data_IF_376234958110
#
_entry.id   IF_376234958110
#
_cell.length_a   1.000
_cell.length_b   1.000
_cell.length_c   1.000
_cell.angle_alpha   90.00
_cell.angle_beta   90.00
_cell.angle_gamma   90.00
#
_symmetry.space_group_name_H-M   'P 1'
#
loop_
_entity.id
_entity.type
_entity.pdbx_description
1 polymer ?
#
# COMPACT_ATOMS: atom_id res chain seq x y z
N UNK A 1 -5.76 59.40 6.47
CA UNK A 1 -4.61 58.43 5.50
C UNK A 1 -3.54 59.19 6.49
N UNK A 2 -2.87 57.89 7.25
CA UNK A 2 -1.33 58.45 7.28
C UNK A 2 -0.78 56.42 6.71
N UNK A 3 0.25 56.28 5.73
CA UNK A 3 0.36 54.75 5.70
C UNK A 3 1.11 54.36 6.55
N UNK A 4 0.46 53.02 7.29
CA UNK A 4 1.44 52.10 8.01
C UNK A 4 2.22 51.06 6.93
N UNK A 5 3.37 51.04 7.29
CA UNK A 5 3.91 50.15 6.99
C UNK A 5 4.07 48.63 7.88
N UNK A 6 4.55 47.21 6.86
CA UNK A 6 4.18 45.79 7.58
C UNK A 6 5.70 45.41 8.26
N UNK A 7 5.39 44.60 9.33
CA UNK A 7 5.94 43.86 9.77
C UNK A 7 6.84 42.90 9.20
N UNK A 8 8.25 42.89 9.25
CA UNK A 8 9.39 41.99 8.51
C UNK A 8 9.41 40.54 9.45
N UNK A 9 9.36 39.39 9.01
CA UNK A 9 9.26 38.17 9.24
C UNK A 9 10.34 36.94 9.25
N UNK A 10 11.14 37.21 10.13
CA UNK A 10 12.32 36.40 10.32
C UNK A 10 12.08 34.80 10.22
N UNK A 11 11.98 33.85 9.17
CA UNK A 11 11.94 32.45 9.30
C UNK A 11 13.42 32.17 10.34
N UNK A 12 13.06 31.19 11.09
CA UNK A 12 13.92 30.23 12.31
C UNK A 12 14.41 28.93 11.13
N UNK A 13 15.58 28.92 10.97
CA UNK A 13 15.89 28.15 9.85
C UNK A 13 16.72 26.50 10.96
N UNK A 14 16.04 25.78 11.51
CA UNK A 14 16.10 24.57 12.36
C UNK A 14 17.61 23.91 11.36
N UNK A 15 18.73 23.31 11.41
CA UNK A 15 20.09 22.75 10.65
C UNK A 15 19.60 21.39 11.45
N UNK A 16 19.53 20.64 10.42
CA UNK A 16 18.93 18.98 10.86
C UNK A 16 20.69 18.48 10.13
N UNK A 17 21.38 17.83 11.36
CA UNK A 17 22.92 17.03 11.05
C UNK A 17 22.31 15.75 10.55
N UNK A 18 23.04 15.39 9.57
CA UNK A 18 23.07 14.00 9.31
C UNK A 18 23.80 13.86 7.64
N UNK A 19 25.32 13.49 7.69
CA UNK A 19 25.62 13.21 6.50
C UNK A 19 26.57 11.38 6.74
N UNK A 20 25.91 10.93 6.12
CA UNK A 20 26.69 9.54 6.51
C UNK A 20 27.61 8.84 5.19
N UNK A 21 28.37 8.41 5.74
CA UNK A 21 29.89 7.99 4.93
C UNK A 21 29.35 7.04 3.60
N UNK A 22 30.21 7.55 2.51
CA UNK A 22 30.02 6.55 1.57
C UNK A 22 30.94 6.34 1.43
N UNK A 23 31.20 4.82 1.35
CA UNK A 23 32.61 4.23 1.47
C UNK A 23 33.08 3.99 0.06
N UNK A 24 33.16 4.29 -0.59
CA UNK A 24 33.76 3.79 -2.14
C UNK A 24 34.68 2.66 -1.93
N UNK A 25 34.79 1.54 -2.43
CA UNK A 25 35.50 0.59 -2.70
C UNK A 25 35.21 0.23 -4.37
N UNK A 26 35.68 0.57 -4.51
CA UNK A 26 36.54 0.22 -6.19
C UNK A 26 37.58 -0.12 -6.10
N UNK A 27 38.08 -1.37 -6.92
CA UNK A 27 39.04 -2.10 -7.47
C UNK A 27 38.65 -3.25 -8.21
N UNK A 28 39.46 -3.52 -9.48
CA UNK A 28 39.92 -2.81 -10.60
C UNK A 28 39.54 -3.31 -11.50
N UNK A 29 40.03 -2.58 -12.46
CA UNK A 29 39.90 -3.02 -14.16
C UNK A 29 40.86 -4.20 -14.44
N UNK A 30 40.67 -5.12 -15.36
CA UNK A 30 41.48 -5.68 -16.13
C UNK A 30 40.63 -5.23 -17.52
N UNK A 31 41.77 -4.82 -18.39
CA UNK A 31 41.41 -4.74 -19.81
C UNK A 31 42.28 -5.84 -20.30
N UNK A 32 42.13 -6.16 -21.72
CA UNK A 32 42.74 -6.80 -22.41
C UNK A 32 43.76 -8.43 -22.97
N UNK A 33 43.16 -9.26 -23.81
CA UNK A 33 43.97 -9.86 -24.58
C UNK A 33 42.75 -10.80 -25.95
N UNK A 34 42.97 -9.89 -26.79
CA UNK A 34 43.16 -9.97 -27.88
C UNK A 34 43.27 -11.20 -28.89
N UNK A 35 42.68 -12.27 -29.51
CA UNK A 35 43.06 -13.39 -29.97
C UNK A 35 42.33 -13.63 -31.21
N UNK A 36 42.96 -13.66 -32.28
CA UNK A 36 42.60 -13.50 -33.63
C UNK A 36 42.82 -14.59 -33.93
N UNK A 37 41.45 -15.68 -34.77
CA UNK A 37 41.62 -16.47 -35.61
C UNK A 37 40.63 -17.01 -36.86
N UNK A 38 40.80 -17.06 -37.51
CA UNK A 38 39.85 -17.26 -38.96
C UNK A 38 40.21 -18.44 -38.98
N UNK A 39 39.26 -19.51 -38.73
CA UNK A 39 39.20 -20.75 -39.81
C UNK A 39 37.68 -21.07 -39.70
N UNK A 40 37.56 -21.41 -41.28
CA UNK A 40 36.38 -21.88 -42.09
C UNK A 40 36.27 -23.18 -41.95
N UNK A 41 34.75 -23.77 -41.14
CA UNK A 41 34.49 -24.94 -41.86
C UNK A 41 33.08 -25.22 -41.05
N UNK A 42 32.25 -25.83 -42.06
CA UNK A 42 31.49 -26.50 -42.22
C UNK A 42 29.80 -26.91 -41.63
N UNK A 43 29.13 -26.41 -42.28
CA UNK A 43 27.72 -27.08 -41.89
C UNK A 43 27.24 -27.93 -40.68
N UNK A 44 27.60 -28.01 -39.68
CA UNK A 44 26.88 -28.82 -38.67
C UNK A 44 25.71 -27.41 -38.22
N UNK A 45 24.18 -28.41 -38.68
CA UNK A 45 23.32 -28.23 -37.93
C UNK A 45 22.98 -28.02 -36.29
N UNK A 46 23.83 -26.40 -36.12
CA UNK A 46 23.77 -26.14 -34.62
C UNK A 46 22.50 -25.51 -34.34
N UNK A 47 21.71 -26.53 -33.55
CA UNK A 47 20.29 -26.45 -32.44
C UNK A 47 20.93 -24.80 -31.59
N UNK A 48 20.74 -24.08 -32.63
CA UNK A 48 20.89 -21.95 -31.98
C UNK A 48 20.08 -22.03 -30.81
N UNK A 49 20.58 -21.90 -29.53
CA UNK A 49 19.77 -21.90 -28.32
C UNK A 49 18.47 -20.70 -28.99
N UNK A 50 17.76 -21.06 -28.86
CA UNK A 50 16.58 -19.98 -28.76
C UNK A 50 16.43 -18.73 -27.99
N UNK A 51 17.27 -19.24 -26.50
CA UNK A 51 17.07 -18.30 -26.06
C UNK A 51 18.36 -17.30 -26.22
N UNK A 52 18.96 -17.52 -26.61
CA UNK A 52 20.79 -16.69 -27.17
C UNK A 52 19.76 -15.31 -28.64
N UNK A 53 18.96 -15.99 -29.49
CA UNK A 53 18.36 -15.42 -30.34
C UNK A 53 17.10 -14.43 -29.86
N UNK A 54 16.42 -14.65 -28.78
CA UNK A 54 15.73 -13.79 -27.94
C UNK A 54 16.41 -12.98 -27.18
N UNK A 55 17.35 -13.21 -26.43
CA UNK A 55 18.62 -11.99 -25.95
C UNK A 55 19.02 -11.03 -26.54
N UNK A 56 19.65 -11.88 -27.84
CA UNK A 56 20.02 -10.56 -28.87
C UNK A 56 19.29 -9.55 -29.67
N UNK A 57 18.03 -10.38 -29.64
CA UNK A 57 17.09 -9.45 -30.21
C UNK A 57 16.27 -8.53 -29.50
N UNK A 58 16.55 -8.77 -28.21
CA UNK A 58 16.10 -7.78 -27.09
C UNK A 58 16.69 -6.95 -27.08
N UNK A 59 18.62 -7.35 -26.87
CA UNK A 59 19.60 -6.06 -27.16
C UNK A 59 19.36 -5.58 -28.45
N UNK A 60 19.47 -5.70 -29.63
CA UNK A 60 19.19 -5.17 -30.64
C UNK A 60 18.18 -4.31 -30.96
N UNK A 61 17.28 -3.95 -30.36
CA UNK A 61 16.05 -3.33 -30.08
C UNK A 61 16.29 -2.71 -29.04
N UNK A 62 17.25 -1.92 -28.26
CA UNK A 62 17.11 -1.14 -27.62
C UNK A 62 17.76 -0.07 -28.43
N UNK A 63 16.59 1.32 -28.49
CA UNK A 63 17.31 2.33 -28.99
C UNK A 63 17.92 3.80 -28.41
N UNK A 64 19.25 3.61 -28.84
CA UNK A 64 20.55 4.54 -28.14
C UNK A 64 19.70 6.05 -28.51
N UNK A 65 20.35 7.48 -27.64
CA UNK A 65 20.51 7.11 -25.88
C UNK A 65 19.61 7.74 -25.47
N UNK A 66 19.01 7.04 -24.52
CA UNK A 66 18.40 7.05 -23.30
C UNK A 66 17.02 6.54 -23.00
N UNK A 67 17.62 5.03 -22.31
CA UNK A 67 16.75 4.42 -21.39
C UNK A 67 14.81 4.16 -22.03
N UNK A 68 14.73 4.49 -22.93
CA UNK A 68 13.55 4.31 -23.53
C UNK A 68 13.03 2.60 -23.23
N UNK A 69 13.78 1.69 -23.02
CA UNK A 69 13.81 0.09 -23.64
C UNK A 69 13.80 -0.12 -24.55
N UNK A 70 13.03 -1.44 -24.59
CA UNK A 70 13.11 -2.08 -25.91
C UNK A 70 11.77 -1.83 -26.47
N UNK A 71 12.12 -1.33 -27.68
CA UNK A 71 11.65 -0.63 -29.11
C UNK A 71 10.46 -2.32 -29.42
N UNK A 72 8.77 -2.19 -29.31
CA UNK A 72 8.33 -3.65 -29.97
C UNK A 72 8.15 -3.88 -30.99
N UNK A 73 8.54 -3.10 -31.42
CA UNK A 73 7.89 -2.83 -33.08
C UNK A 73 9.57 -3.91 -33.96
N UNK A 74 10.92 -2.86 -33.43
CA UNK A 74 11.92 -3.65 -34.04
C UNK A 74 12.13 -4.82 -33.73
N UNK A 75 11.74 -5.22 -31.81
CA UNK A 75 11.90 -6.56 -31.61
C UNK A 75 10.95 -7.77 -32.16
N UNK A 76 9.48 -7.30 -32.59
CA UNK A 76 9.11 -8.20 -33.18
C UNK A 76 9.19 -8.35 -34.53
N UNK A 77 9.77 -7.62 -35.16
CA UNK A 77 10.39 -7.83 -36.90
C UNK A 77 11.80 -8.87 -36.74
N UNK A 78 12.54 -8.55 -35.69
CA UNK A 78 13.46 -9.53 -35.62
C UNK A 78 13.27 -10.79 -34.79
N UNK A 79 12.36 -11.14 -34.19
CA UNK A 79 11.57 -12.34 -33.30
C UNK A 79 10.50 -13.07 -34.42
N UNK A 80 10.27 -12.29 -35.30
CA UNK A 80 9.05 -13.00 -35.88
C UNK A 80 9.67 -14.07 -37.67
N UNK A 81 11.21 -14.13 -37.40
CA UNK A 81 12.10 -14.99 -37.93
C UNK A 81 12.38 -16.22 -37.10
N UNK A 82 11.79 -16.55 -36.44
CA UNK A 82 11.75 -17.83 -35.45
C UNK A 82 10.67 -18.68 -35.25
N UNK A 83 10.77 -19.31 -36.14
CA UNK A 83 9.72 -20.66 -36.33
C UNK A 83 9.64 -21.30 -35.06
N UNK A 84 10.04 -21.12 -33.34
CA UNK A 84 9.62 -21.37 -32.51
C UNK A 84 8.74 -21.39 -32.09
N UNK A 85 7.85 -22.27 -31.23
CA UNK A 85 6.59 -21.62 -30.54
C UNK A 85 6.23 -20.83 -29.00
N UNK A 86 7.45 -20.88 -28.55
CA UNK A 86 7.62 -19.87 -27.06
C UNK A 86 7.84 -18.58 -27.99
N UNK A 87 9.01 -18.27 -28.48
CA UNK A 87 8.88 -17.17 -29.52
C UNK A 87 7.40 -16.47 -30.19
N UNK A 88 6.81 -17.33 -30.67
CA UNK A 88 5.37 -17.08 -30.92
C UNK A 88 4.51 -16.73 -30.12
N UNK A 89 4.40 -17.68 -28.40
CA UNK A 89 3.94 -17.01 -27.38
C UNK A 89 3.99 -15.85 -27.05
N UNK A 90 5.22 -15.59 -26.84
CA UNK A 90 5.37 -14.19 -26.45
C UNK A 90 5.48 -12.93 -27.46
N UNK A 91 5.54 -13.26 -28.55
CA UNK A 91 5.04 -11.98 -29.38
C UNK A 91 3.38 -11.75 -29.73
N UNK A 92 2.99 -13.15 -29.31
CA UNK A 92 1.17 -13.00 -28.92
C UNK A 92 1.21 -11.85 -27.65
N UNK A 93 1.57 -12.50 -26.64
CA UNK A 93 1.59 -11.92 -25.74
C UNK A 93 1.93 -10.85 -25.26
N UNK A 94 2.77 -10.38 -26.23
CA UNK A 94 3.36 -8.65 -26.39
C UNK A 94 2.52 -7.63 -27.75
N UNK A 95 1.86 -8.62 -28.37
CA UNK A 95 0.87 -8.30 -29.03
C UNK A 95 -0.28 -7.21 -28.66
N UNK A 96 -0.92 -7.74 -27.28
CA UNK A 96 -1.77 -7.11 -26.58
C UNK A 96 -1.19 -6.17 -25.74
N UNK A 97 -0.22 -5.81 -24.97
CA UNK A 97 0.36 -4.24 -24.57
C UNK A 97 0.38 -3.22 -25.53
N UNK A 98 -0.28 -2.26 -25.39
CA UNK A 98 -0.75 -1.06 -25.86
C UNK A 98 0.75 -0.11 -25.95
N UNK A 99 1.62 -0.30 -25.46
CA UNK A 99 3.05 0.58 -25.23
C UNK A 99 3.54 0.51 -25.88
N UNK A 100 4.54 1.13 -27.04
CA UNK A 100 5.53 1.10 -28.08
C UNK A 100 6.66 0.54 -27.49
N UNK A 101 7.08 0.99 -26.13
CA UNK A 101 8.49 0.39 -25.71
C UNK A 101 7.80 0.08 -23.96
N UNK A 102 9.42 -1.24 -23.29
CA UNK A 102 8.73 -1.92 -22.40
C UNK A 102 10.55 -2.22 -21.98
N UNK A 103 10.64 -1.45 -20.38
CA UNK A 103 12.01 -1.81 -19.59
C UNK A 103 12.50 -3.16 -20.51
N UNK A 104 13.81 -3.67 -20.52
CA UNK A 104 14.63 -4.96 -21.06
C UNK A 104 14.08 -5.70 -20.22
N UNK A 105 14.14 -5.31 -19.12
CA UNK A 105 13.61 -6.43 -17.80
C UNK A 105 12.53 -7.14 -17.25
N UNK A 106 11.19 -6.34 -17.82
CA UNK A 106 10.27 -6.61 -18.54
C UNK A 106 9.89 -7.48 -19.65
N UNK A 107 10.72 -7.35 -21.17
CA UNK A 107 10.77 -8.51 -21.94
C UNK A 107 11.47 -9.64 -21.49
N UNK A 108 12.56 -9.88 -20.85
CA UNK A 108 13.35 -11.12 -20.68
C UNK A 108 12.50 -11.34 -19.57
N UNK A 109 11.74 -11.26 -18.48
CA UNK A 109 11.63 -11.55 -17.58
C UNK A 109 9.70 -12.67 -18.49
N UNK A 110 9.03 -12.19 -19.17
CA UNK A 110 8.41 -12.69 -19.57
C UNK A 110 8.89 -13.76 -20.46
N UNK A 111 9.67 -13.89 -21.06
CA UNK A 111 10.76 -14.98 -21.64
C UNK A 111 11.18 -15.99 -20.72
N UNK A 112 11.26 -15.23 -19.77
CA UNK A 112 11.92 -16.53 -18.81
C UNK A 112 10.59 -17.04 -18.21
N UNK A 113 9.83 -16.54 -17.96
CA UNK A 113 8.42 -17.05 -17.80
C UNK A 113 8.03 -18.57 -18.37
N UNK A 114 8.18 -17.77 -19.70
CA UNK A 114 7.52 -18.99 -20.71
C UNK A 114 8.07 -20.35 -20.58
N UNK A 115 9.40 -20.26 -20.57
CA UNK A 115 10.81 -21.24 -20.41
C UNK A 115 10.72 -21.86 -19.18
N UNK A 116 10.35 -21.10 -18.32
CA UNK A 116 10.02 -22.04 -16.92
C UNK A 116 8.98 -22.78 -16.58
N UNK A 117 7.73 -22.19 -17.02
CA UNK A 117 6.59 -22.69 -17.56
C UNK A 117 6.56 -24.00 -18.08
N UNK A 118 7.28 -24.19 -19.24
CA UNK A 118 7.38 -25.61 -20.08
C UNK A 118 8.11 -26.39 -18.70
N UNK A 119 9.21 -26.12 -18.45
CA UNK A 119 10.06 -26.64 -17.71
C UNK A 119 9.10 -27.45 -16.00
N UNK A 120 8.30 -26.68 -16.16
CA UNK A 120 6.90 -26.86 -14.65
C UNK A 120 5.99 -28.00 -15.56
N UNK A 121 5.82 -27.44 -16.31
CA UNK A 121 4.92 -28.81 -17.29
C UNK A 121 5.10 -30.07 -17.55
N UNK A 122 6.78 -29.99 -17.90
CA UNK A 122 7.49 -31.47 -18.02
C UNK A 122 7.53 -32.17 -16.65
N UNK A 123 8.28 -31.39 -15.73
CA UNK A 123 8.28 -31.79 -14.45
C UNK A 123 7.05 -32.44 -13.87
N UNK A 124 5.85 -31.76 -14.62
CA UNK A 124 4.19 -32.32 -14.08
C UNK A 124 3.99 -33.64 -14.97
N UNK A 125 4.47 -33.53 -15.87
CA UNK A 125 4.50 -34.83 -16.54
C UNK A 125 5.44 -35.68 -16.48
N UNK A 126 6.49 -35.48 -15.90
CA UNK A 126 7.60 -36.46 -15.46
C UNK A 126 6.82 -37.38 -14.12
N UNK A 127 6.64 -36.18 -13.39
CA UNK A 127 5.94 -37.00 -12.01
C UNK A 127 4.58 -37.71 -12.19
N UNK A 128 3.65 -37.69 -13.44
CA UNK A 128 3.22 -38.03 -13.77
C UNK A 128 2.76 -39.31 -14.28
N UNK A 129 3.88 -39.90 -15.04
CA UNK A 129 4.25 -40.88 -15.73
C UNK A 129 4.88 -42.12 -14.77
N UNK A 130 4.50 -42.91 -13.55
CA UNK A 130 4.40 -43.48 -12.73
C UNK A 130 3.23 -44.36 -12.65
N UNK A 131 2.24 -44.81 -14.49
CA UNK A 131 1.71 -45.46 -14.39
C UNK A 131 1.62 -47.21 -13.98
N UNK A 132 0.88 -47.96 -13.23
CA UNK A 132 1.44 -49.25 -12.75
C UNK A 132 0.79 -49.61 -14.31
N UNK A 133 1.72 -51.05 -14.34
CA UNK A 133 1.17 -52.12 -15.34
C UNK A 133 0.25 -52.39 -15.61
N UNK A 134 -0.42 -52.94 -16.52
CA UNK A 134 -1.52 -53.48 -17.15
C UNK A 134 -0.89 -54.87 -16.89
N UNK A 135 -2.02 -55.80 -16.60
CA UNK A 135 -1.79 -57.42 -16.33
C UNK A 135 -2.62 -57.58 -17.72
N UNK A 136 -1.86 -58.95 -18.51
CA UNK A 136 -1.98 -59.29 -19.59
C UNK A 136 -2.76 -60.34 -19.23
N UNK A 137 -4.09 -60.13 -20.40
CA UNK A 137 -4.94 -61.37 -20.76
C UNK A 137 -4.20 -62.48 -20.86
N UNK A 138 -4.72 -63.52 -20.13
CA UNK A 138 -4.16 -65.38 -19.96
C UNK A 138 -5.80 -65.45 -19.80
N UNK A 139 -6.18 -66.42 -20.69
CA UNK A 139 -7.38 -67.33 -21.14
C UNK A 139 -7.08 -68.57 -21.60
N UNK A 140 -6.54 -69.78 -21.02
CA UNK A 140 -6.21 -70.99 -21.13
C UNK A 140 -6.10 -72.11 -20.05
N UNK A 141 -7.17 -72.54 -20.32
CA UNK A 141 -7.38 -73.77 -18.74
C UNK A 141 -6.33 -75.01 -19.37
N UNK A 142 -5.91 -75.20 -18.24
CA UNK A 142 -6.14 -76.71 -17.94
C UNK A 142 -5.01 -77.07 -16.23
N UNK A 143 -5.71 -77.91 -15.58
CA UNK A 143 -5.26 -78.69 -14.43
C UNK A 143 -5.36 -78.37 -13.07
N UNK A 144 -5.63 -79.50 -12.34
CA UNK A 144 -6.47 -79.57 -11.05
C UNK A 144 -5.58 -79.54 -9.67
N UNK A 145 -5.96 -78.80 -8.84
CA UNK A 145 -6.05 -79.01 -7.27
C UNK A 145 -4.48 -79.36 -6.97
N UNK A 146 -3.79 -79.17 -5.18
CA UNK A 146 -4.29 -78.33 -4.94
C UNK A 146 -3.17 -78.03 -3.60
N UNK A 147 -2.91 -76.72 -3.52
CA UNK A 147 -1.68 -76.08 -2.43
C UNK A 147 -1.71 -74.88 -2.23
N UNK A 148 -2.09 -74.69 -0.94
CA UNK A 148 -1.72 -73.57 -0.10
C UNK A 148 -2.55 -72.18 -0.39
N UNK A 149 -3.09 -72.17 0.62
CA UNK A 149 -3.99 -70.93 1.37
C UNK A 149 -2.83 -69.56 1.58
N UNK A 150 -2.97 -68.59 0.73
CA UNK A 150 -1.94 -66.92 0.70
C UNK A 150 -2.89 -65.98 1.07
N UNK A 151 -3.08 -65.17 1.79
CA UNK A 151 -4.02 -64.45 2.40
C UNK A 151 -3.99 -63.26 1.02
N UNK A 152 -5.11 -63.19 0.10
CA UNK A 152 -5.27 -62.37 -0.54
C UNK A 152 -5.11 -60.68 -0.03
N UNK A 153 -4.01 -60.07 -1.24
CA UNK A 153 -3.83 -58.71 -0.73
C UNK A 153 -4.33 -57.91 -1.62
N UNK A 154 -4.92 -57.98 -2.47
CA UNK A 154 -5.86 -57.44 -3.96
C UNK A 154 -6.92 -56.23 -3.25
N UNK A 155 -7.46 -57.19 -1.61
CA UNK A 155 -8.13 -55.46 -1.68
C UNK A 155 -7.58 -54.28 -1.07
N UNK A 156 -6.24 -54.65 -0.59
CA UNK A 156 -5.45 -53.42 -0.44
C UNK A 156 -5.41 -52.01 -1.62
N UNK A 157 -4.79 -52.62 -2.55
CA UNK A 157 -4.44 -52.24 -3.57
C UNK A 157 -5.83 -50.69 -3.88
N UNK A 158 -6.73 -52.33 -4.11
CA UNK A 158 -7.92 -51.09 -4.23
C UNK A 158 -8.11 -49.61 -3.46
N UNK A 159 -8.10 -50.30 -2.33
CA UNK A 159 -8.52 -48.83 -1.34
C UNK A 159 -7.36 -47.79 -1.41
N UNK A 160 -6.07 -48.00 -1.45
CA UNK A 160 -4.96 -47.17 -1.60
C UNK A 160 -5.01 -46.41 -2.95
N UNK A 161 -5.51 -46.91 -4.35
CA UNK A 161 -6.59 -46.33 -5.09
C UNK A 161 -7.54 -45.54 -5.16
N UNK A 162 -8.16 -45.84 -4.32
CA UNK A 162 -9.56 -44.88 -4.12
C UNK A 162 -9.27 -43.67 -3.21
N UNK A 163 -8.22 -43.80 -2.02
CA UNK A 163 -8.14 -42.54 -1.39
C UNK A 163 -7.57 -41.92 -2.31
N UNK A 164 -6.51 -42.08 -2.49
CA UNK A 164 -5.74 -41.23 -4.02
C UNK A 164 -6.51 -40.54 -5.01
N UNK A 165 -7.57 -41.42 -5.07
CA UNK A 165 -8.84 -40.56 -6.29
C UNK A 165 -9.41 -39.48 -5.20
N UNK A 166 -9.67 -39.67 -4.22
CA UNK A 166 -9.90 -39.11 -3.54
C UNK A 166 -9.35 -37.40 -2.59
N UNK A 167 -8.32 -37.79 -2.56
CA UNK A 167 -7.36 -36.90 -2.31
C UNK A 167 -7.40 -35.93 -3.51
N UNK A 168 -6.75 -36.43 -4.59
CA UNK A 168 -6.84 -35.20 -6.23
C UNK A 168 -8.10 -34.78 -6.23
N UNK A 169 -9.74 -35.33 -5.85
CA UNK A 169 -10.69 -34.88 -5.87
C UNK A 169 -10.41 -33.63 -4.90
N UNK A 170 -10.34 -33.62 -3.35
CA UNK A 170 -10.47 -32.52 -2.91
C UNK A 170 -9.13 -31.72 -2.92
N UNK A 171 -8.11 -31.55 -3.60
CA UNK A 171 -7.33 -31.02 -4.12
C UNK A 171 -7.70 -30.16 -4.93
N UNK A 172 -8.50 -30.72 -6.04
CA UNK A 172 -9.03 -29.98 -7.00
C UNK A 172 -10.05 -29.40 -6.37
N UNK A 173 -10.89 -29.07 -5.87
CA UNK A 173 -12.22 -28.87 -5.40
C UNK A 173 -11.50 -27.54 -4.35
N UNK A 174 -10.72 -27.81 -3.56
CA UNK A 174 -9.43 -26.65 -2.98
C UNK A 174 -8.89 -25.43 -3.66
N UNK A 175 -8.43 -25.95 -4.79
CA UNK A 175 -7.96 -24.98 -5.83
C UNK A 175 -9.02 -24.04 -6.32
N UNK A 176 -10.38 -24.92 -6.81
CA UNK A 176 -11.90 -24.20 -7.26
C UNK A 176 -12.11 -22.91 -6.31
N UNK A 177 -12.31 -23.74 -5.03
CA UNK A 177 -12.65 -22.59 -3.73
C UNK A 177 -11.99 -20.77 -3.60
N UNK A 178 -10.39 -21.48 -3.41
CA UNK A 178 -9.48 -20.75 -3.33
C UNK A 178 -10.06 -19.83 -4.75
N UNK A 179 -9.87 -19.94 -5.91
CA UNK A 179 -9.72 -19.04 -7.25
C UNK A 179 -11.19 -18.29 -6.91
N UNK A 180 -12.48 -18.98 -6.35
CA UNK A 180 -13.80 -18.48 -5.87
C UNK A 180 -13.65 -17.94 -4.95
N UNK A 181 -12.84 -17.88 -3.86
CA UNK A 181 -12.47 -16.78 -2.92
C UNK A 181 -11.89 -15.56 -3.07
N UNK A 182 -10.57 -15.89 -4.38
CA UNK A 182 -10.64 -14.52 -4.76
C UNK A 182 -11.12 -13.47 -5.32
N UNK A 183 -11.91 -14.31 -6.28
CA UNK A 183 -12.34 -13.13 -6.84
C UNK A 183 -13.50 -12.67 -6.27
N UNK A 184 -14.22 -13.74 -5.36
CA UNK A 184 -14.86 -12.72 -4.30
C UNK A 184 -14.50 -11.61 -3.31
N UNK A 185 -13.01 -11.74 -2.89
CA UNK A 185 -12.22 -10.67 -2.80
C UNK A 185 -11.97 -9.34 -3.52
N UNK A 186 -11.34 -9.60 -4.42
CA UNK A 186 -11.63 -8.45 -5.76
C UNK A 186 -13.22 -8.22 -6.22
N UNK A 187 -14.21 -8.50 -6.18
CA UNK A 187 -15.54 -7.42 -5.97
C UNK A 187 -15.83 -7.01 -4.52
N UNK A 188 -15.49 -7.22 -3.58
CA UNK A 188 -15.59 -6.52 -2.21
C UNK A 188 -14.57 -4.97 -1.87
N UNK A 189 -13.21 -5.46 -2.29
CA UNK A 189 -12.36 -4.14 -2.72
C UNK A 189 -12.82 -3.49 -3.32
N UNK A 190 -13.34 -3.78 -4.94
CA UNK A 190 -13.97 -2.68 -5.53
C UNK A 190 -15.30 -2.53 -5.06
N UNK A 191 -16.26 -2.73 -4.88
CA UNK A 191 -17.11 -2.61 -4.07
C UNK A 191 -16.97 -1.48 -2.85
N UNK A 192 -16.10 -1.67 -1.73
CA UNK A 192 -15.72 -0.85 -0.95
C UNK A 192 -15.01 0.54 -1.74
N UNK A 193 -13.89 0.52 -2.58
CA UNK A 193 -13.70 1.82 -3.39
C UNK A 193 -14.83 2.66 -3.84
N UNK A 194 -15.86 1.68 -4.30
CA UNK A 194 -16.83 2.82 -4.90
C UNK A 194 -17.67 2.83 -3.53
N UNK A 195 -18.01 2.30 -2.68
CA UNK A 195 -18.65 2.82 -1.83
C UNK A 195 -18.20 4.12 -1.12
N UNK A 196 -16.52 4.26 -0.85
CA UNK A 196 -15.98 5.28 -0.29
C UNK A 196 -15.74 6.53 -1.31
N UNK A 197 -15.83 6.38 -2.76
CA UNK A 197 -16.14 7.15 -3.84
C UNK A 197 -17.58 7.73 -3.50
N UNK A 198 -18.37 7.21 -3.89
CA UNK A 198 -19.90 7.55 -3.04
C UNK A 198 -20.35 8.19 -2.36
N UNK A 199 -19.63 7.83 -0.70
CA UNK A 199 -19.53 8.77 0.25
C UNK A 199 -18.89 9.88 0.14
N UNK A 200 -17.36 10.23 -0.37
CA UNK A 200 -16.41 11.23 -0.40
C UNK A 200 -17.20 12.38 -1.46
N UNK A 201 -18.15 12.18 -2.25
CA UNK A 201 -19.11 12.46 -3.09
C UNK A 201 -19.87 13.38 -2.08
N UNK A 202 -20.90 13.03 -1.59
CA UNK A 202 -21.74 12.91 -0.99
C UNK A 202 -21.22 14.01 0.34
N UNK A 203 -20.42 13.89 0.45
CA UNK A 203 -19.51 14.84 1.82
C UNK A 203 -19.16 16.05 1.04
N UNK A 204 -18.32 16.43 -0.33
CA UNK A 204 -17.98 17.21 -1.03
C UNK A 204 -19.63 18.28 -1.30
N UNK A 205 -20.25 17.16 -1.69
CA UNK A 205 -22.05 18.33 -1.92
C UNK A 205 -22.37 18.79 -0.74
N UNK A 206 -22.60 18.27 0.74
CA UNK A 206 -22.83 18.54 1.83
C UNK A 206 -21.98 19.98 2.63
N UNK A 207 -20.36 19.53 2.18
CA UNK A 207 -19.37 21.09 2.58
C UNK A 207 -19.70 22.18 1.69
N UNK A 208 -20.06 21.74 0.31
CA UNK A 208 -19.98 22.83 -0.52
C UNK A 208 -21.32 23.50 0.12
N UNK A 209 -22.69 23.16 0.56
CA UNK A 209 -23.86 23.20 0.91
C UNK A 209 -23.76 24.35 2.12
N UNK A 210 -22.92 23.88 3.13
CA UNK A 210 -22.75 23.98 4.05
C UNK A 210 -21.55 25.61 4.27
N UNK A 211 -20.83 25.57 3.24
CA UNK A 211 -20.37 27.14 2.52
C UNK A 211 -21.25 28.21 2.29
N UNK A 212 -21.77 27.29 1.40
CA UNK A 212 -22.91 28.65 0.71
C UNK A 212 -23.52 28.99 1.75
N UNK A 213 -24.41 28.30 2.81
CA UNK A 213 -25.25 28.87 3.78
C UNK A 213 -24.40 30.04 4.67
N UNK A 214 -22.87 29.63 5.06
CA UNK A 214 -22.00 30.47 6.23
C UNK A 214 -22.01 31.75 5.00
N UNK A 215 -21.48 31.23 3.59
CA UNK A 215 -21.57 32.67 2.99
C UNK A 215 -22.50 33.68 3.35
N UNK A 216 -23.60 33.06 3.07
CA UNK A 216 -25.05 33.72 2.95
C UNK A 216 -25.03 34.32 4.60
N UNK A 217 -25.01 33.68 5.89
CA UNK A 217 -25.37 34.22 6.99
C UNK A 217 -24.21 35.23 7.20
N UNK A 218 -22.93 35.31 6.87
CA UNK A 218 -21.66 36.12 7.08
C UNK A 218 -22.08 37.39 6.10
N UNK A 219 -22.68 36.93 5.17
CA UNK A 219 -23.10 38.56 4.26
C UNK A 219 -24.02 38.91 5.32
N UNK A 220 -25.33 38.34 5.51
CA UNK A 220 -26.60 38.77 6.82
C UNK A 220 -26.06 39.46 7.87
N UNK A 221 -25.02 39.10 8.63
CA UNK A 221 -24.01 39.46 9.62
C UNK A 221 -23.58 40.70 9.08
N UNK A 222 -22.66 40.85 8.22
CA UNK A 222 -22.31 42.20 8.13
C UNK A 222 -22.89 42.72 7.36
N UNK A 223 -24.02 43.08 6.34
CA UNK A 223 -25.18 43.93 6.26
C UNK A 223 -25.48 44.08 7.93
N UNK A 224 -26.00 43.32 8.65
CA UNK A 224 -26.59 44.04 10.07
C UNK A 224 -25.73 45.00 10.96
N UNK A 225 -24.37 44.57 10.82
CA UNK A 225 -23.34 45.14 11.93
C UNK A 225 -23.30 46.77 10.71
N UNK A 226 -23.06 46.78 9.57
CA UNK A 226 -23.04 47.90 8.68
C UNK A 226 -23.95 48.74 9.10
N UNK A 227 -25.44 47.76 9.05
CA UNK A 227 -26.58 48.84 9.77
C UNK A 227 -26.42 49.63 10.77
N UNK A 228 -25.84 48.57 11.90
CA UNK A 228 -25.69 49.14 13.58
C UNK A 228 -24.99 50.41 13.50
N UNK A 229 -23.57 50.07 12.82
CA UNK A 229 -22.80 51.43 12.42
C UNK A 229 -23.45 52.34 12.01
N UNK A 230 -24.04 52.31 11.03
CA UNK A 230 -24.54 53.64 10.23
C UNK A 230 -25.85 54.12 11.47
N UNK A 231 -26.60 53.40 12.17
CA UNK A 231 -27.47 53.92 12.93
C UNK A 231 -26.96 54.59 14.44
N UNK A 232 -25.37 53.93 14.44
CA UNK A 232 -25.06 54.29 16.10
C UNK A 232 -24.27 55.32 15.88
N UNK A 233 -23.64 55.95 13.96
CA UNK A 233 -22.87 57.06 13.81
C UNK A 233 -23.94 58.14 13.50
N UNK A 234 -25.03 57.71 12.82
CA UNK A 234 -26.02 58.94 12.83
C UNK A 234 -26.30 59.17 14.33
N UNK A 235 -26.99 58.74 15.65
CA UNK A 235 -27.39 58.97 16.89
C UNK A 235 -26.18 59.45 17.31
N UNK A 236 -24.92 59.55 16.81
CA UNK A 236 -24.06 60.06 17.73
C UNK A 236 -23.74 61.46 16.89
N UNK A 237 -23.49 61.81 15.76
CA UNK A 237 -23.85 62.92 15.05
C UNK A 237 -24.90 63.55 15.35
N UNK A 238 -25.91 63.19 15.60
CA UNK A 238 -27.29 63.78 16.12
C UNK A 238 -27.03 63.99 17.59
N UNK A 239 -26.18 63.19 18.50
CA UNK A 239 -25.93 64.20 19.90
C UNK A 239 -24.75 65.14 19.88
N UNK A 240 -23.62 64.58 19.29
CA UNK A 240 -22.70 65.75 19.29
C UNK A 240 -23.33 67.27 18.40
N UNK A 241 -23.92 67.14 17.21
CA UNK A 241 -25.10 68.29 17.39
C UNK A 241 -25.52 68.96 18.18
N UNK A 242 -26.09 68.50 19.21
CA UNK A 242 -26.74 68.94 20.54
C UNK A 242 -26.39 69.35 21.13
N UNK A 243 -25.27 68.79 21.80
CA UNK A 243 -24.13 68.89 22.74
C UNK A 243 -22.82 69.89 21.87
N UNK A 244 -22.22 70.31 20.75
CA UNK A 244 -21.83 71.08 20.23
C UNK A 244 -22.58 72.35 20.56
N UNK A 245 -24.25 72.88 19.97
CA UNK A 245 -25.00 73.72 20.85
C UNK A 245 -24.41 73.99 22.09
N UNK A 246 -24.81 73.08 22.96
CA UNK A 246 -24.64 73.54 24.71
C UNK A 246 -23.17 73.36 25.10
N UNK A 247 -22.34 72.69 24.34
CA UNK A 247 -20.85 73.11 24.63
C UNK A 247 -20.77 74.68 24.00
N UNK A 248 -21.03 75.28 23.34
CA UNK A 248 -20.90 76.51 22.31
C UNK A 248 -21.42 77.60 23.72
N UNK A 249 -22.41 77.23 24.31
CA UNK A 249 -23.53 77.87 25.04
C UNK A 249 -22.87 78.21 26.73
N UNK A 250 -21.95 76.82 27.19
CA UNK A 250 -21.45 76.79 27.87
C UNK A 250 -19.65 76.86 27.91
N UNK A 251 -19.80 77.20 26.65
CA UNK A 251 -17.94 78.19 26.83
C UNK A 251 -18.16 79.33 26.38
N UNK A 252 -19.05 80.32 26.44
CA UNK A 252 -19.82 80.92 26.33
C UNK A 252 -20.00 81.16 27.97
N UNK A 253 -20.69 80.51 28.83
CA UNK A 253 -20.59 80.49 30.10
C UNK A 253 -19.07 80.22 30.88
N UNK A 254 -18.19 79.34 30.53
CA UNK A 254 -16.65 79.55 31.31
C UNK A 254 -15.74 80.08 30.62
N UNK A 255 -16.06 81.12 29.78
CA UNK A 255 -15.41 82.24 29.55
C UNK A 255 -15.55 83.41 30.37
N UNK A 256 -16.64 83.13 30.83
CA UNK A 256 -17.23 83.96 32.14
C UNK A 256 -16.55 83.72 32.94
N UNK A 257 -16.90 82.06 33.28
CA UNK A 257 -16.27 81.77 34.90
C UNK A 257 -13.96 81.47 35.08
N UNK A 258 -13.99 81.06 34.08
CA UNK A 258 -12.22 80.80 33.85
C UNK A 258 -11.41 82.36 33.99
N UNK A 259 -12.40 83.59 33.86
CA UNK A 259 -11.64 84.50 34.13
C UNK A 259 -11.44 84.40 35.63
N UNK A 260 -12.49 83.90 36.02
CA UNK A 260 -12.52 83.53 38.00
C UNK A 260 -11.58 83.07 38.75
N UNK A 261 -10.91 82.06 37.43
CA UNK A 261 -10.44 80.78 38.48
C UNK A 261 -9.06 80.88 37.84
N UNK A 262 -8.69 81.44 36.61
CA UNK A 262 -7.24 81.46 36.54
C UNK A 262 -6.54 82.34 37.48
N UNK A 263 -7.29 83.04 38.73
CA UNK A 263 -6.71 83.60 39.89
C UNK A 263 -6.23 82.79 40.55
N UNK A 264 -6.89 81.07 41.24
CA UNK A 264 -6.41 80.53 41.83
C UNK A 264 -5.54 79.05 41.31
N UNK A 265 -5.28 79.32 40.23
CA UNK A 265 -4.07 78.01 39.53
C UNK A 265 -2.93 78.32 39.73
N UNK A 266 -2.57 79.14 40.17
CA UNK A 266 -1.10 80.10 40.38
C UNK A 266 -0.44 79.14 41.53
N UNK A 267 -1.25 78.80 42.41
CA UNK A 267 -1.01 78.36 43.52
C UNK A 267 -0.58 76.65 43.59
N UNK A 268 -0.88 75.45 42.42
CA UNK A 268 -0.97 74.15 42.81
C UNK A 268 0.52 73.50 41.53
N UNK A 269 1.00 74.24 40.81
CA UNK A 269 1.78 73.94 39.73
C UNK A 269 3.43 74.01 40.43
N UNK A 270 3.50 73.99 41.85
CA UNK A 270 5.22 74.08 42.75
C UNK A 270 5.36 72.60 43.30
N UNK A 271 4.49 71.53 42.78
CA UNK A 271 4.69 69.99 43.34
C UNK A 271 5.00 68.82 42.61
N UNK A 272 5.22 69.27 41.66
CA UNK A 272 4.83 67.53 40.21
C UNK A 272 5.97 67.71 39.45
N UNK A 273 7.06 67.94 39.51
CA UNK A 273 8.45 67.84 39.03
C UNK A 273 9.54 67.23 40.43
N UNK A 274 9.50 65.89 40.55
CA UNK A 274 10.05 65.23 41.04
C UNK A 274 10.10 63.64 41.14
N UNK A 275 11.07 62.92 40.12
CA UNK A 275 11.00 61.16 39.70
C UNK A 275 9.71 60.77 39.31
N UNK A 276 9.53 61.24 38.24
CA UNK A 276 9.20 60.22 36.84
C UNK A 276 10.82 59.82 36.35
N UNK A 277 11.06 58.65 36.47
CA UNK A 277 12.29 58.05 35.44
C UNK A 277 13.65 57.86 35.99
N UNK A 278 14.03 56.58 36.30
CA UNK A 278 15.27 56.15 35.73
C UNK A 278 14.81 54.69 36.04
N UNK A 279 14.21 53.55 34.92
CA UNK A 279 14.68 52.92 33.99
C UNK A 279 15.01 51.41 34.61
N UNK A 280 14.46 50.57 33.85
CA UNK A 280 15.07 49.66 32.97
C UNK A 280 15.80 48.77 33.31
N UNK A 281 15.87 46.85 33.01
CA UNK A 281 16.64 46.47 32.35
C UNK A 281 18.10 45.96 33.06
N UNK A 282 18.61 44.81 32.80
CA UNK A 282 17.84 43.02 31.82
C UNK A 282 18.75 42.53 32.10
N UNK A 283 18.03 41.20 32.18
CA UNK A 283 19.17 39.66 32.19
C UNK A 283 20.30 40.02 32.82
N UNK A 284 20.00 38.42 33.52
CA UNK A 284 21.12 37.47 33.34
C UNK A 284 20.99 36.45 34.05
N UNK A 285 20.33 35.59 32.87
CA UNK A 285 21.79 34.65 32.28
C UNK A 285 21.29 33.12 33.56
N UNK A 286 20.85 32.60 33.61
CA UNK A 286 21.86 31.09 32.91
C UNK A 286 22.81 30.81 34.12
N UNK A 287 22.70 29.45 34.96
CA UNK A 287 22.84 28.81 35.07
C UNK A 287 22.89 27.73 36.90
N UNK A 288 22.26 27.13 36.78
CA UNK A 288 22.53 25.70 37.73
C UNK A 288 21.48 24.17 37.12
N UNK A 289 22.33 23.60 36.55
CA UNK A 289 23.35 22.60 36.66
C UNK A 289 23.34 21.48 37.86
N UNK A 290 22.58 20.80 37.45
CA UNK A 290 22.67 19.10 38.02
C UNK A 290 22.20 18.23 37.60
N UNK A 291 22.58 17.18 36.58
CA UNK A 291 22.50 15.88 35.79
C UNK A 291 24.47 15.41 36.01
N UNK A 292 24.00 14.29 37.38
CA UNK A 292 24.91 13.67 37.87
C UNK A 292 23.97 13.05 38.69
N UNK A 293 23.63 11.53 38.55
CA UNK A 293 24.32 10.64 38.42
C UNK A 293 24.36 9.39 37.29
N UNK A 294 25.33 8.91 36.89
CA UNK A 294 25.58 7.21 36.35
C UNK A 294 25.41 5.96 37.36
N UNK A 295 24.62 5.09 36.96
CA UNK A 295 25.43 4.09 36.63
C UNK A 295 25.42 2.96 38.49
N UNK A 296 24.69 1.82 38.50
CA UNK A 296 26.10 0.47 38.35
C UNK A 296 25.59 -1.02 38.71
N UNK A 297 25.75 -1.95 38.12
CA UNK A 297 25.48 -3.36 38.10
C UNK A 297 24.14 -4.02 37.66
N UNK A 298 24.35 -4.04 36.49
CA UNK A 298 24.85 -5.05 35.67
C UNK A 298 25.26 -6.05 36.26
N UNK A 299 24.90 -7.50 36.06
CA UNK A 299 26.24 -8.95 35.77
C UNK A 299 26.41 -9.79 37.47
N UNK A 300 25.32 -11.02 37.92
CA UNK A 300 25.84 -12.04 37.75
C UNK A 300 24.58 -12.98 38.14
N UNK A 301 24.28 -13.55 36.76
CA UNK A 301 23.93 -14.73 37.35
C UNK A 301 23.19 -15.83 35.63
N UNK A 302 24.41 -15.84 34.74
CA UNK A 302 24.14 -16.98 33.97
C UNK A 302 24.70 -18.06 34.87
N UNK A 303 24.39 -19.02 34.00
CA UNK A 303 24.75 -20.99 34.18
C UNK A 303 24.44 -21.64 35.44
N UNK A 304 23.59 -22.20 35.59
CA UNK A 304 23.59 -24.14 35.91
C UNK A 304 22.59 -25.05 34.64
N UNK A 305 22.47 -25.75 33.97
CA UNK A 305 21.53 -26.92 33.89
C UNK A 305 20.90 -27.23 33.77
N UNK A 306 20.94 -27.60 31.65
CA UNK A 306 20.35 -28.34 31.13
C UNK A 306 21.05 -29.82 31.35
N UNK A 307 19.46 -30.87 30.85
CA UNK A 307 20.09 -31.85 30.77
C UNK A 307 19.31 -33.37 31.20
N UNK A 308 18.67 -33.84 31.70
CA UNK A 308 19.09 -35.43 30.44
C UNK A 308 17.18 -36.06 30.85
N UNK A 309 17.07 -36.13 29.79
CA UNK A 309 15.21 -37.02 29.63
C UNK A 309 15.30 -37.91 27.80
N UNK A 310 15.84 -39.25 28.05
CA UNK A 310 16.72 -39.40 26.69
C UNK A 310 15.45 -41.09 26.75
N UNK A 311 14.20 -41.46 26.57
CA UNK A 311 13.98 -42.94 26.61
C UNK A 311 13.30 -42.91 25.49
N UNK A 312 13.45 -42.69 24.09
CA UNK A 312 11.96 -42.94 22.71
C UNK A 312 12.88 -43.96 21.43
N UNK A 313 13.21 -45.40 21.68
CA UNK A 313 13.48 -45.69 20.49
C UNK A 313 13.29 -47.29 19.88
N UNK A 314 11.89 -47.86 20.33
CA UNK A 314 11.75 -48.87 19.52
C UNK A 314 10.30 -49.81 19.50
N UNK A 315 10.02 -48.71 18.04
CA UNK A 315 8.70 -49.06 17.92
C UNK A 315 8.13 -48.72 16.34
N UNK A 316 9.46 -49.01 15.31
CA UNK A 316 9.13 -48.18 14.06
C UNK A 316 9.33 -49.45 12.69
N UNK A 317 8.47 -50.53 12.91
CA UNK A 317 8.91 -50.82 11.48
C UNK A 317 7.08 -51.42 10.94
N UNK A 318 6.23 -51.89 11.89
CA UNK A 318 5.17 -52.34 11.14
C UNK A 318 4.27 -51.32 11.62
N UNK A 319 4.62 -50.15 12.37
CA UNK A 319 4.20 -48.96 12.57
C UNK A 319 4.28 -47.91 11.27
N UNK A 320 5.72 -48.35 9.69
CA UNK A 320 5.66 -47.26 8.81
C UNK A 320 4.35 -48.00 7.89
N UNK A 321 3.83 -48.90 7.28
CA UNK A 321 2.92 -49.32 6.73
C UNK A 321 1.79 -49.25 7.30
N UNK A 322 0.92 -48.92 8.50
CA UNK A 322 -0.13 -48.81 9.16
C UNK A 322 0.14 -46.70 9.48
N UNK A 323 1.20 -46.29 9.83
CA UNK A 323 1.24 -44.81 9.34
C UNK A 323 1.30 -44.22 7.74
N UNK A 324 1.72 -45.51 6.18
CA UNK A 324 1.53 -45.18 5.24
C UNK A 324 -0.01 -44.67 5.07
N UNK A 325 -0.61 -45.79 5.19
CA UNK A 325 -2.04 -45.70 5.32
C UNK A 325 -2.68 -44.33 6.12
N UNK A 326 -2.41 -44.55 7.35
CA UNK A 326 -2.95 -43.69 8.07
C UNK A 326 -2.76 -41.73 7.48
N UNK A 327 -1.46 -42.10 7.39
CA UNK A 327 -0.62 -40.29 6.71
C UNK A 327 -1.55 -40.10 5.24
N UNK A 328 -2.07 -41.18 4.41
CA UNK A 328 -2.91 -40.69 3.28
C UNK A 328 -4.45 -40.77 4.07
N UNK A 329 -5.01 -41.29 4.77
CA UNK A 329 -6.23 -41.09 5.56
C UNK A 329 -5.98 -39.75 6.26
N UNK A 330 -5.20 -39.17 6.70
CA UNK A 330 -4.80 -38.17 7.50
C UNK A 330 -4.35 -36.94 6.39
N UNK A 331 -3.86 -37.37 5.53
CA UNK A 331 -3.85 -36.32 4.47
C UNK A 331 -5.35 -35.72 3.78
N UNK A 332 -5.93 -37.02 3.50
CA UNK A 332 -7.11 -36.70 3.00
C UNK A 332 -7.79 -35.86 3.97
N UNK A 333 -7.81 -36.30 5.59
CA UNK A 333 -8.78 -35.28 6.15
C UNK A 333 -7.95 -34.01 6.81
N UNK A 334 -7.20 -33.93 5.96
CA UNK A 334 -6.28 -32.73 6.23
C UNK A 334 -7.32 -31.76 5.04
N UNK A 335 -6.90 -31.76 3.60
CA UNK A 335 -7.13 -31.76 2.81
C UNK A 335 -9.00 -31.77 2.45
N UNK A 336 -9.79 -32.88 3.42
CA UNK A 336 -11.13 -32.43 3.37
C UNK A 336 -11.50 -31.07 4.91
N UNK A 337 -10.28 -30.88 5.94
CA UNK A 337 -10.27 -30.18 6.37
C UNK A 337 -9.99 -28.81 5.70
N UNK A 338 -9.00 -28.64 5.13
CA UNK A 338 -8.86 -27.68 4.61
C UNK A 338 -10.24 -27.06 3.56
N UNK A 339 -10.93 -27.94 2.72
CA UNK A 339 -11.73 -27.48 2.30
C UNK A 339 -12.71 -27.08 2.90
N UNK A 340 -13.23 -27.76 4.01
CA UNK A 340 -14.45 -27.19 5.07
C UNK A 340 -14.11 -25.76 5.54
N UNK A 341 -12.77 -25.64 5.64
CA UNK A 341 -12.51 -24.24 5.84
C UNK A 341 -12.49 -23.56 4.97
N UNK A 342 -12.31 -23.41 3.82
CA UNK A 342 -12.64 -22.24 2.55
C UNK A 342 -13.89 -22.57 2.50
N UNK A 343 -14.48 -23.39 2.72
CA UNK A 343 -16.03 -23.02 2.11
C UNK A 343 -16.39 -22.24 3.58
N UNK A 344 -16.13 -22.53 4.73
CA UNK A 344 -16.55 -21.08 5.83
C UNK A 344 -16.00 -20.14 5.81
N UNK A 345 -14.92 -20.07 5.03
CA UNK A 345 -14.44 -18.94 4.62
C UNK A 345 -15.18 -18.27 3.35
N UNK A 346 -15.60 -19.12 2.22
CA UNK A 346 -16.52 -18.55 1.39
C UNK A 346 -18.25 -18.11 1.82
N UNK A 347 -18.51 -18.86 2.42
CA UNK A 347 -20.03 -18.30 3.65
C UNK A 347 -19.75 -17.56 3.72
N UNK A 348 -18.76 -16.95 4.51
CA UNK A 348 -18.49 -15.67 5.22
C UNK A 348 -18.34 -14.50 4.83
N UNK A 349 -17.57 -14.98 3.18
CA UNK A 349 -17.44 -13.45 2.67
C UNK A 349 -18.10 -13.12 1.74
N UNK A 350 -19.28 -14.18 1.56
CA UNK A 350 -20.59 -13.84 1.05
C UNK A 350 -21.27 -13.11 1.52
N UNK A 351 -21.43 -13.45 3.13
CA UNK A 351 -22.38 -12.69 3.87
C UNK A 351 -21.51 -11.65 4.11
N UNK A 352 -20.14 -11.14 3.87
CA UNK A 352 -19.39 -9.94 4.01
C UNK A 352 -19.81 -9.18 2.70
N UNK A 353 -20.11 -9.66 1.65
CA UNK A 353 -20.17 -9.49 0.37
C UNK A 353 -21.46 -8.82 0.50
N UNK A 354 -22.35 -9.75 0.89
CA UNK A 354 -23.96 -9.27 1.13
C UNK A 354 -24.19 -8.03 2.28
N UNK A 355 -23.26 -8.01 3.02
CA UNK A 355 -23.34 -6.25 3.86
C UNK A 355 -22.70 -5.60 3.20
N UNK A 356 -21.81 -5.54 2.35
CA UNK A 356 -21.10 -4.37 1.89
C UNK A 356 -22.04 -4.05 0.39
N UNK A 357 -23.25 -4.95 0.19
CA UNK A 357 -23.87 -3.95 -0.68
C UNK A 357 -24.90 -3.48 -0.36
N UNK A 358 -25.36 -3.83 1.01
CA UNK A 358 -26.49 -2.96 1.90
C UNK A 358 -25.55 -1.84 1.99
N UNK A 359 -24.30 -1.62 2.92
CA UNK A 359 -23.75 -0.31 2.20
C UNK A 359 -23.20 0.82 1.36
N UNK A 360 -23.55 -0.12 0.54
CA UNK A 360 -23.20 0.93 -1.41
C UNK A 360 -24.48 1.31 -0.98
N UNK A 361 -26.17 0.30 -0.86
CA UNK A 361 -27.19 1.14 -1.21
C UNK A 361 -27.29 2.02 -0.15
N UNK A 362 -26.76 2.33 0.85
CA UNK A 362 -26.63 3.39 1.82
C UNK A 362 -26.05 4.57 1.35
N UNK A 363 -25.00 3.98 0.76
CA UNK A 363 -24.00 5.24 0.50
C UNK A 363 -24.87 5.80 -0.63
N UNK A 364 -25.35 5.07 -1.67
CA UNK A 364 -26.13 5.82 -2.72
C UNK A 364 -27.11 6.63 -2.32
N UNK A 365 -27.74 6.05 -1.01
CA UNK A 365 -29.00 6.93 -0.47
C UNK A 365 -28.85 8.31 0.26
N UNK A 366 -27.35 8.29 0.48
CA UNK A 366 -27.04 9.08 1.23
C UNK A 366 -26.52 10.26 -0.09
N UNK A 367 -25.93 10.18 -0.83
CA UNK A 367 -25.63 10.38 -2.42
C UNK A 367 -26.59 11.45 -2.74
N UNK A 368 -27.71 10.22 -3.17
CA UNK A 368 -29.43 10.89 -3.29
C UNK A 368 -29.94 12.13 -2.49
N UNK A 369 -29.87 11.48 -1.01
CA UNK A 369 -30.52 13.11 -0.36
C UNK A 369 -29.55 14.07 -0.08
N UNK A 370 -28.06 13.57 -0.67
CA UNK A 370 -27.32 15.22 -0.59
C UNK A 370 -27.57 15.79 -2.27
N UNK A 371 -27.56 15.31 -3.34
CA UNK A 371 -27.86 15.46 -4.21
C UNK A 371 -29.73 16.08 -4.47
N UNK A 372 -31.11 16.17 -3.81
CA UNK A 372 -32.16 16.36 -3.88
C UNK A 372 -31.80 17.29 -3.00
N UNK A 373 -31.10 17.85 -1.78
CA UNK A 373 -31.07 18.90 -1.39
C UNK A 373 -30.35 19.71 -2.10
N UNK A 374 -30.12 19.91 -2.97
CA UNK A 374 -29.13 20.69 -3.82
C UNK A 374 -30.08 21.39 -4.96
N UNK A 375 -31.43 20.89 -5.30
CA UNK A 375 -32.51 21.57 -6.41
C UNK A 375 -33.36 22.27 -5.75
N UNK A 376 -33.15 22.85 -4.44
CA UNK A 376 -34.25 23.50 -3.75
C UNK A 376 -33.34 24.96 -3.21
#
# INVERSE_FOLDING_TARGET
MPRLEPPVFVKKKKANNARFLHSNTSMPSLDAAAGNDKTKSQSGSCTQDIGQHIFHAIDASITPPGDRGVDLDMFRKDCSKLTDAKATMLLDMLSTVRATHLPREVVQNAWLRLVEEERQDLLELSTASTSPRSPRDDRGAHSTTPTSVRPSTSGATTKLSTAKSKRKQAEYDAKLLANRLALLQQEEIKAWRKIEQTREKAQQILEHREEIIKKQQDKYMLLHEKEETIRSATKKHKLAAKTSVIRKRQAAISVISKKYQEVEQVKIERRRLKQEKEKQAVDEVMRAKERRERVRKQEEEMRKKRMKEKVTAEKQIVERYRKSVQEEELQLREQQRRVAELERAEMELIQRLQSTQLLQRQAYDELEKALVGTEV
#
